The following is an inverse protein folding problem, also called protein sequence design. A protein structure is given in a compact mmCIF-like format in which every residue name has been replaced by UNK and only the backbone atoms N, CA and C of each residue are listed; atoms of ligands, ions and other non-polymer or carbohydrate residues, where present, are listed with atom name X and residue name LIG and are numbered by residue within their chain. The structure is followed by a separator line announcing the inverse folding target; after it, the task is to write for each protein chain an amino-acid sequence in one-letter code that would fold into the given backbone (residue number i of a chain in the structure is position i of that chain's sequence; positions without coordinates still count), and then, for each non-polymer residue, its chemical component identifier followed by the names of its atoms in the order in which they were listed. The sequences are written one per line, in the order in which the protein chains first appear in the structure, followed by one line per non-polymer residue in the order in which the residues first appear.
data_IF_810790897464
#
_entry.id   IF_810790897464
#
_cell.length_a   1.000
_cell.length_b   1.000
_cell.length_c   1.000
_cell.angle_alpha   90.00
_cell.angle_beta   90.00
_cell.angle_gamma   90.00
#
_symmetry.space_group_name_H-M   'P 1'
#
loop_
_entity.id
_entity.type
_entity.pdbx_description
1 polymer ?
#
# COMPACT_ATOMS: atom_id res chain seq x y z
N UNK A 1 24.45 30.13 0.84
CA UNK A 1 24.63 29.91 1.90
C UNK A 1 22.79 29.52 3.21
N UNK A 2 22.88 27.98 3.33
CA UNK A 2 21.39 27.60 3.56
C UNK A 2 20.81 28.44 4.58
N UNK A 3 19.24 28.89 4.22
CA UNK A 3 18.73 27.72 5.37
C UNK A 3 17.37 28.19 3.99
N UNK A 4 16.89 26.79 3.80
CA UNK A 4 15.24 26.29 3.46
C UNK A 4 14.69 25.94 4.59
N UNK A 5 14.50 26.78 5.24
CA UNK A 5 13.42 26.49 6.87
C UNK A 5 12.58 26.28 6.45
N UNK A 6 12.73 24.39 6.22
CA UNK A 6 11.44 23.73 6.46
C UNK A 6 10.84 23.60 7.64
N UNK A 7 9.54 24.47 8.32
CA UNK A 7 8.69 24.28 9.38
C UNK A 7 7.66 23.58 9.10
N UNK A 8 7.89 22.62 9.67
CA UNK A 8 6.98 21.51 10.31
C UNK A 8 6.07 21.84 11.67
N UNK A 9 4.77 22.72 11.67
CA UNK A 9 4.02 22.81 13.14
C UNK A 9 2.89 21.30 12.88
N UNK A 10 3.28 20.81 14.12
CA UNK A 10 2.80 19.55 14.85
C UNK A 10 1.45 20.14 16.07
N UNK A 11 0.27 19.94 15.95
CA UNK A 11 -0.35 19.90 16.71
C UNK A 11 -1.15 19.05 18.16
N UNK A 12 -0.82 19.16 19.21
CA UNK A 12 -1.37 18.06 20.10
C UNK A 12 -2.68 18.52 20.83
N UNK A 13 -4.07 18.15 20.53
CA UNK A 13 -5.07 18.68 21.10
C UNK A 13 -4.85 17.57 22.65
N UNK A 14 -5.00 18.53 24.04
CA UNK A 14 -5.14 17.73 25.27
C UNK A 14 -6.34 18.54 25.09
N UNK A 15 -7.30 18.10 26.66
CA UNK A 15 -8.63 18.16 26.80
C UNK A 15 -9.00 19.99 26.63
N UNK A 16 -8.16 20.48 26.40
CA UNK A 16 -8.14 21.96 26.15
C UNK A 16 -7.36 21.88 24.96
N UNK A 17 -8.38 21.44 23.90
CA UNK A 17 -8.06 21.82 22.48
C UNK A 17 -7.78 23.44 21.57
N UNK A 18 -8.32 23.98 21.75
CA UNK A 18 -8.12 25.37 21.40
C UNK A 18 -6.47 25.47 20.92
N UNK A 19 -6.07 25.43 21.73
CA UNK A 19 -4.21 25.95 21.69
C UNK A 19 -3.28 26.27 20.97
N UNK A 20 -3.00 25.05 20.16
CA UNK A 20 -2.19 24.12 19.20
C UNK A 20 -2.34 24.73 17.81
N UNK A 21 -3.65 24.68 17.65
CA UNK A 21 -3.56 25.37 16.56
C UNK A 21 -3.60 26.43 15.88
N UNK A 22 -3.70 27.46 17.36
CA UNK A 22 -3.29 28.72 16.88
C UNK A 22 -1.86 29.09 16.89
N UNK A 23 -0.90 28.22 17.72
CA UNK A 23 0.51 28.10 17.68
C UNK A 23 0.71 27.47 16.48
N UNK A 24 -0.21 26.88 15.53
CA UNK A 24 0.36 26.77 13.88
C UNK A 24 0.53 27.75 13.07
N UNK A 25 -0.74 28.31 13.43
CA UNK A 25 -1.28 29.79 12.60
C UNK A 25 -0.22 30.73 12.87
N UNK A 26 0.46 31.47 13.89
CA UNK A 26 1.36 32.15 14.69
C UNK A 26 2.44 32.01 13.75
N UNK A 27 2.82 30.89 13.78
CA UNK A 27 3.95 30.03 13.37
C UNK A 27 3.93 30.67 11.91
N UNK A 28 3.49 30.32 11.16
CA UNK A 28 3.23 30.44 9.47
C UNK A 28 3.42 31.70 9.20
N UNK A 29 2.38 32.66 10.43
CA UNK A 29 2.73 34.03 9.95
C UNK A 29 4.08 34.57 10.31
N UNK A 30 4.73 34.09 11.27
CA UNK A 30 5.82 34.47 11.44
C UNK A 30 6.88 34.38 10.33
N UNK A 31 7.33 32.85 9.68
CA UNK A 31 7.50 32.73 8.90
C UNK A 31 7.39 33.49 7.49
N UNK A 32 6.59 33.94 7.41
CA UNK A 32 5.94 34.84 6.45
C UNK A 32 6.44 36.18 6.22
N UNK A 33 6.77 36.97 7.30
CA UNK A 33 6.96 38.25 8.20
C UNK A 33 8.73 38.38 7.43
N UNK A 34 9.48 37.05 7.96
CA UNK A 34 11.11 36.76 7.62
C UNK A 34 11.35 36.96 5.83
N UNK A 35 10.54 36.74 5.05
CA UNK A 35 11.17 36.70 3.90
C UNK A 35 11.65 35.77 3.07
N UNK A 36 11.87 34.62 3.90
CA UNK A 36 12.07 32.95 4.10
C UNK A 36 10.44 32.38 3.18
N UNK A 37 10.52 31.86 2.04
CA UNK A 37 9.44 30.60 1.70
C UNK A 37 9.57 29.70 1.71
N UNK A 38 8.91 29.18 3.28
CA UNK A 38 8.67 27.59 3.55
C UNK A 38 7.74 27.08 3.29
N UNK A 39 7.77 25.83 2.42
CA UNK A 39 7.02 24.62 2.36
C UNK A 39 7.04 24.05 3.97
N UNK A 40 5.46 24.31 4.14
CA UNK A 40 5.27 23.79 5.15
C UNK A 40 3.22 22.95 5.45
N UNK A 41 3.46 21.56 5.63
CA UNK A 41 2.75 20.43 5.94
C UNK A 41 2.56 20.85 7.02
N UNK A 42 0.68 20.41 7.76
CA UNK A 42 0.40 20.56 9.28
C UNK A 42 -1.06 20.22 8.73
N UNK A 43 -1.09 18.70 9.15
CA UNK A 43 -2.28 18.35 9.45
C UNK A 43 -2.90 17.30 10.79
N UNK A 44 -3.59 17.83 11.52
CA UNK A 44 -3.52 17.10 13.04
C UNK A 44 -5.41 16.89 12.67
N UNK A 45 -5.81 15.75 13.29
CA UNK A 45 -6.88 15.74 14.55
C UNK A 45 -7.08 14.78 15.13
N UNK A 46 -7.44 14.37 16.42
CA UNK A 46 -6.64 13.42 17.33
C UNK A 46 -7.98 12.86 17.67
N UNK A 47 -8.91 11.60 17.90
CA UNK A 47 -9.41 10.70 18.82
C UNK A 47 -9.35 10.19 20.12
N UNK A 48 -8.68 11.13 20.58
CA UNK A 48 -7.89 10.82 22.30
C UNK A 48 -6.78 9.55 22.31
N UNK A 49 -6.35 9.18 20.89
CA UNK A 49 -5.49 7.90 21.39
C UNK A 49 -4.12 9.20 20.61
N UNK A 50 -3.06 8.30 21.35
CA UNK A 50 -1.59 9.23 20.94
C UNK A 50 -1.42 9.01 19.66
N UNK A 51 -0.92 10.25 18.70
CA UNK A 51 0.01 9.73 17.55
C UNK A 51 1.42 9.33 17.44
N UNK A 52 1.65 8.36 16.80
CA UNK A 52 2.88 7.76 16.82
C UNK A 52 3.68 8.61 16.15
N UNK A 53 5.25 8.54 16.48
CA UNK A 53 6.62 9.31 15.82
C UNK A 53 7.10 9.11 14.56
N UNK A 54 6.57 8.03 14.20
CA UNK A 54 7.17 7.65 13.07
C UNK A 54 6.75 8.23 11.53
N UNK A 55 5.76 9.10 11.52
CA UNK A 55 4.91 9.22 10.54
C UNK A 55 5.47 10.36 9.67
N UNK A 56 5.22 10.29 8.40
CA UNK A 56 5.91 11.28 6.96
C UNK A 56 4.36 11.98 7.11
N UNK A 57 4.51 13.27 7.25
CA UNK A 57 3.43 14.43 7.44
C UNK A 57 3.82 15.18 5.77
N UNK A 58 4.35 14.55 5.19
CA UNK A 58 4.19 15.77 3.49
C UNK A 58 3.42 15.22 2.50
N UNK A 59 2.92 13.97 3.15
CA UNK A 59 2.07 13.08 2.72
C UNK A 59 0.59 13.17 3.55
N UNK A 60 -0.64 12.94 3.21
CA UNK A 60 -2.09 12.70 3.97
C UNK A 60 -2.15 10.89 3.88
N UNK A 61 -2.03 10.58 5.13
CA UNK A 61 -2.52 8.93 5.47
C UNK A 61 -3.01 8.80 6.74
N UNK A 62 -3.38 7.47 6.67
CA UNK A 62 -4.43 7.19 7.36
C UNK A 62 -3.52 7.22 8.52
N UNK A 63 -3.83 7.35 10.17
CA UNK A 63 -3.20 6.98 10.67
C UNK A 63 -3.23 5.62 10.91
N UNK A 64 -4.14 4.98 11.71
CA UNK A 64 -4.20 3.54 12.25
C UNK A 64 -4.72 2.37 10.54
N UNK A 65 -4.12 1.32 10.68
CA UNK A 65 -4.37 0.52 9.88
C UNK A 65 -5.69 0.30 9.63
N UNK A 66 -6.57 -0.31 8.33
CA UNK A 66 -7.78 -0.82 7.91
C UNK A 66 -8.11 -1.62 8.68
N UNK A 67 -6.97 -2.29 8.67
CA UNK A 67 -7.61 -4.08 9.16
C UNK A 67 -6.87 -4.06 10.95
N UNK A 68 -6.45 -3.18 11.74
CA UNK A 68 -6.16 -3.08 13.16
C UNK A 68 -7.18 -3.73 14.04
N UNK A 69 -8.27 -3.33 13.82
CA UNK A 69 -9.09 -3.25 14.98
C UNK A 69 -10.26 -3.84 14.27
N UNK A 70 -10.31 -4.83 13.33
CA UNK A 70 -11.57 -4.65 12.04
C UNK A 70 -12.59 -5.60 12.05
N UNK A 71 -13.45 -4.76 12.55
CA UNK A 71 -14.85 -6.66 12.70
C UNK A 71 -15.24 -6.25 11.30
N UNK A 72 -15.55 -7.81 10.86
CA UNK A 72 -16.25 -8.03 9.80
C UNK A 72 -17.41 -7.92 9.35
N UNK A 73 -17.63 -7.11 8.31
CA UNK A 73 -18.86 -6.52 8.03
C UNK A 73 -19.38 -5.12 8.73
N UNK A 74 -18.38 -4.61 9.27
CA UNK A 74 -18.75 -3.77 10.38
C UNK A 74 -18.82 -2.28 9.29
N UNK A 75 -19.68 -0.71 9.48
CA UNK A 75 -19.77 0.13 9.14
C UNK A 75 -18.32 1.06 9.33
N UNK A 76 -17.65 0.99 10.39
CA UNK A 76 -16.57 1.40 10.59
C UNK A 76 -15.18 0.76 9.80
N UNK A 77 -15.23 -0.27 9.30
CA UNK A 77 -14.24 -1.02 8.95
C UNK A 77 -14.67 -0.84 6.87
N UNK A 78 -15.85 -0.58 6.60
CA UNK A 78 -15.88 0.25 5.53
C UNK A 78 -15.34 1.25 5.26
N UNK A 79 -15.89 2.52 6.09
CA UNK A 79 -15.25 3.78 5.92
C UNK A 79 -13.76 3.72 5.96
N UNK A 80 -13.53 3.22 7.26
CA UNK A 80 -11.87 2.94 7.07
C UNK A 80 -11.29 2.57 5.93
N UNK A 81 -11.91 1.73 5.28
CA UNK A 81 -11.28 1.09 3.73
C UNK A 81 -11.58 2.18 2.50
N UNK A 82 -12.67 3.15 2.56
CA UNK A 82 -12.93 3.92 1.94
C UNK A 82 -12.10 5.10 1.60
N UNK A 83 -12.08 5.40 3.06
CA UNK A 83 -11.02 6.62 3.30
C UNK A 83 -9.71 6.29 2.85
N UNK A 84 -9.13 5.17 3.03
CA UNK A 84 -7.67 4.57 2.59
C UNK A 84 -7.75 4.97 0.87
N UNK A 85 -8.79 4.46 0.72
CA UNK A 85 -8.70 4.55 -1.23
C UNK A 85 -8.57 5.76 -1.51
N UNK A 86 -9.89 7.18 -0.59
CA UNK A 86 -9.46 8.30 -1.33
C UNK A 86 -8.62 9.24 -0.64
N UNK A 87 -7.53 8.66 0.23
CA UNK A 87 -6.40 9.05 0.67
C UNK A 87 -5.04 8.71 -0.49
N UNK A 88 -4.98 7.68 -0.71
CA UNK A 88 -4.26 7.35 -1.86
C UNK A 88 -4.42 7.52 -3.35
N UNK A 89 -5.60 7.66 -4.01
CA UNK A 89 -6.32 8.14 -4.97
C UNK A 89 -6.08 9.64 -5.14
N UNK A 90 -5.99 10.44 -4.23
CA UNK A 90 -6.03 11.76 -4.10
C UNK A 90 -4.06 11.98 -4.46
N UNK A 91 -3.33 11.07 -3.84
CA UNK A 91 -1.88 10.90 -4.20
C UNK A 91 -1.42 12.00 -3.03
N UNK A 92 -1.64 11.83 -2.33
CA UNK A 92 -1.28 13.31 -1.25
C UNK A 92 -1.67 14.91 -1.70
N UNK A 93 -2.62 14.87 -2.26
CA UNK A 93 -3.16 16.42 -2.64
C UNK A 93 -4.55 16.35 -1.82
N UNK A 94 -4.50 17.71 -1.14
CA UNK A 94 -5.79 18.00 -0.12
C UNK A 94 -7.22 18.17 -0.70
N UNK A 95 -6.67 18.87 -1.92
CA UNK A 95 -7.47 19.35 -3.25
C UNK A 95 -8.58 18.54 -3.85
N UNK A 96 -7.61 17.58 -4.04
CA UNK A 96 -8.13 16.01 -4.90
C UNK A 96 -8.99 15.55 -3.27
N UNK A 97 -8.58 15.51 -2.15
CA UNK A 97 -8.86 14.44 -1.54
C UNK A 97 -10.18 14.92 -1.11
N UNK A 98 -10.35 16.46 -1.38
CA UNK A 98 -11.75 16.92 -0.84
C UNK A 98 -12.94 16.62 -1.93
N UNK A 99 -12.80 16.90 -3.20
CA UNK A 99 -13.10 16.60 -4.24
C UNK A 99 -13.94 15.60 -4.37
N UNK A 100 -13.00 14.35 -3.98
CA UNK A 100 -12.60 12.85 -4.01
C UNK A 100 -13.99 12.46 -2.58
N UNK A 101 -14.25 13.21 -1.82
CA UNK A 101 -14.75 12.95 -0.56
C UNK A 101 -16.17 13.29 -1.25
N UNK A 102 -16.61 14.30 -1.93
CA UNK A 102 -17.67 14.80 -2.26
C UNK A 102 -18.41 13.69 -3.15
N UNK A 103 -17.49 13.65 -4.45
CA UNK A 103 -18.05 11.91 -5.23
C UNK A 103 -18.53 10.93 -3.93
N UNK A 104 -17.87 10.86 -3.44
CA UNK A 104 -18.20 9.70 -2.74
C UNK A 104 -19.35 9.47 -1.55
N UNK A 105 -19.45 10.97 -0.91
CA UNK A 105 -20.73 10.97 -0.29
C UNK A 105 -22.41 10.34 -0.82
N UNK A 106 -22.33 10.09 -1.41
CA UNK A 106 -23.47 9.01 -2.70
C UNK A 106 -23.35 7.74 -2.54
N UNK A 107 -21.84 7.13 -2.29
CA UNK A 107 -22.12 5.26 -2.32
C UNK A 107 -22.68 4.85 -0.80
N UNK A 108 -23.39 4.42 -1.57
CA UNK A 108 -24.17 3.37 -0.05
C UNK A 108 -23.00 2.75 0.25
N UNK A 109 -23.21 2.14 1.59
CA UNK A 109 -22.43 1.21 2.70
C UNK A 109 -22.03 0.06 1.63
N UNK A 110 -20.60 -0.48 1.90
CA UNK A 110 -20.46 -1.81 1.31
C UNK A 110 -20.59 -1.78 -0.23
N UNK A 111 -20.93 -0.88 -0.92
CA UNK A 111 -20.82 -0.38 -2.71
C UNK A 111 -19.67 -0.33 -3.10
N UNK A 112 -18.96 -1.14 -3.06
CA UNK A 112 -17.61 -0.94 -3.99
C UNK A 112 -17.39 -1.00 -5.39
N UNK A 113 -18.35 -1.63 -6.29
CA UNK A 113 -18.79 -2.08 -7.66
C UNK A 113 -19.34 -0.27 -7.76
N UNK A 114 -20.23 0.89 -6.83
CA UNK A 114 -20.59 2.30 -7.23
C UNK A 114 -19.16 2.85 -7.01
N UNK A 115 -18.13 2.73 -5.44
CA UNK A 115 -17.39 3.32 -5.30
C UNK A 115 -16.31 3.23 -6.77
N UNK A 116 -16.06 2.23 -7.14
CA UNK A 116 -15.33 2.33 -8.52
C UNK A 116 -15.65 2.95 -8.99
N UNK A 117 -17.07 2.80 -10.04
CA UNK A 117 -17.30 3.71 -11.15
C UNK A 117 -17.68 5.50 -10.61
N UNK A 118 -17.84 5.65 -9.53
CA UNK A 118 -17.52 7.02 -9.20
C UNK A 118 -16.01 7.66 -9.10
N UNK A 119 -15.52 6.56 -9.08
CA UNK A 119 -13.82 7.23 -8.91
C UNK A 119 -13.36 6.98 -10.41
N UNK A 120 -13.84 6.30 -11.25
CA UNK A 120 -14.10 5.97 -12.60
C UNK A 120 -14.24 7.58 -13.11
N UNK A 121 -15.21 7.92 -12.98
CA UNK A 121 -16.08 8.97 -13.84
C UNK A 121 -15.37 9.93 -13.38
N UNK A 122 -15.05 10.35 -12.10
CA UNK A 122 -14.90 11.76 -11.58
C UNK A 122 -13.00 12.00 -12.32
N UNK A 123 -12.38 10.65 -12.38
CA UNK A 123 -10.75 10.67 -12.79
C UNK A 123 -10.83 10.86 -14.22
N UNK A 124 -11.70 10.66 -15.36
CA UNK A 124 -12.17 10.55 -16.65
C UNK A 124 -12.83 12.03 -16.84
N UNK A 125 -13.61 12.80 -15.99
CA UNK A 125 -13.53 14.08 -15.69
C UNK A 125 -12.35 14.79 -15.36
N UNK A 126 -11.76 14.87 -14.61
CA UNK A 126 -10.42 15.61 -13.81
C UNK A 126 -9.23 15.52 -15.04
N UNK A 127 -8.98 14.59 -15.87
CA UNK A 127 -7.90 14.39 -16.51
C UNK A 127 -8.15 15.50 -18.21
N UNK A 128 -9.86 15.76 -18.53
CA UNK A 128 -9.72 16.76 -19.15
C UNK A 128 -9.30 18.30 -19.17
N UNK A 129 -9.08 18.15 -17.92
CA UNK A 129 -8.73 19.60 -17.04
C UNK A 129 -7.17 19.93 -16.96
N UNK A 130 -6.37 18.78 -17.44
CA UNK A 130 -5.13 18.67 -17.31
C UNK A 130 -4.57 19.41 -18.54
N UNK A 131 -3.73 20.62 -18.51
CA UNK A 131 -2.82 20.58 -19.57
C UNK A 131 -2.42 20.14 -20.65
N UNK A 132 -2.74 20.22 -22.15
CA UNK A 132 -1.96 18.90 -22.85
C UNK A 132 -0.38 19.07 -23.07
N UNK A 133 0.21 19.70 -22.36
CA UNK A 133 1.40 19.76 -22.52
C UNK A 133 2.44 18.98 -21.16
N UNK A 134 1.34 18.92 -19.93
CA UNK A 134 1.62 18.29 -18.81
C UNK A 134 1.48 16.83 -18.93
N UNK A 135 0.42 16.38 -19.96
CA UNK A 135 -0.44 15.49 -20.67
C UNK A 135 0.95 14.40 -21.42
N UNK A 136 1.51 15.19 -22.62
CA UNK A 136 2.24 14.82 -23.26
C UNK A 136 3.69 14.70 -22.51
N UNK A 137 4.47 15.65 -21.58
CA UNK A 137 5.62 15.48 -20.95
C UNK A 137 5.48 13.86 -19.93
N UNK A 138 4.02 13.85 -19.50
CA UNK A 138 3.89 11.98 -18.61
C UNK A 138 3.94 10.79 -19.76
N UNK A 139 3.29 11.78 -20.91
CA UNK A 139 3.26 10.33 -21.76
C UNK A 139 5.22 9.79 -22.00
N UNK A 140 5.66 10.53 -22.13
CA UNK A 140 7.41 11.00 -22.44
C UNK A 140 7.75 9.89 -21.35
N UNK A 141 7.78 10.46 -20.03
CA UNK A 141 8.23 9.97 -18.84
C UNK A 141 7.78 8.73 -18.40
N UNK A 142 6.43 7.92 -18.93
CA UNK A 142 6.03 6.69 -18.72
C UNK A 142 6.74 6.00 -20.15
N UNK A 143 6.57 6.25 -20.52
CA UNK A 143 7.42 4.99 -21.75
C UNK A 143 8.93 5.27 -21.54
N UNK A 144 9.31 6.16 -20.83
CA UNK A 144 10.70 6.09 -20.78
C UNK A 144 11.76 6.22 -21.59
N UNK A 145 11.18 7.56 -22.54
CA UNK A 145 11.67 7.24 -23.57
C UNK A 145 13.36 8.52 -23.36
N UNK A 146 14.38 8.55 -23.79
CA UNK A 146 15.61 8.97 -22.65
C UNK A 146 15.55 10.67 -22.93
N UNK A 147 15.85 11.05 -21.54
CA UNK A 147 15.86 12.69 -21.38
C UNK A 147 17.61 12.51 -21.74
N UNK A 148 17.67 13.57 -22.33
CA UNK A 148 18.84 14.10 -23.02
C UNK A 148 19.91 14.76 -22.11
N UNK A 149 19.65 14.45 -20.44
CA UNK A 149 20.43 14.70 -19.27
C UNK A 149 19.22 14.59 -17.93
N UNK A 150 20.02 13.70 -16.75
CA UNK A 150 20.08 13.28 -15.31
C UNK A 150 19.16 15.35 -14.57
N UNK A 151 20.02 15.76 -15.40
CA UNK A 151 19.04 17.30 -14.71
C UNK A 151 17.71 17.70 -15.43
N UNK A 152 17.78 17.50 -16.50
CA UNK A 152 16.35 17.18 -17.52
C UNK A 152 15.34 16.65 -16.63
N UNK A 153 15.92 15.23 -16.70
CA UNK A 153 14.57 14.28 -15.70
C UNK A 153 14.40 14.13 -14.55
N UNK A 154 15.27 14.90 -13.86
CA UNK A 154 15.07 15.68 -12.53
C UNK A 154 14.13 16.60 -12.18
N UNK A 155 14.24 17.47 -13.14
CA UNK A 155 13.02 18.44 -13.88
C UNK A 155 11.71 18.38 -14.19
N UNK A 156 11.91 17.93 -15.76
CA UNK A 156 10.90 16.36 -15.74
C UNK A 156 9.73 15.93 -14.22
N UNK A 157 10.22 15.12 -13.78
CA UNK A 157 9.70 14.83 -12.58
C UNK A 157 9.36 15.83 -11.72
N UNK A 158 10.03 17.15 -11.21
CA UNK A 158 9.57 17.70 -10.39
C UNK A 158 8.43 18.60 -11.13
N UNK A 159 8.31 18.74 -12.44
CA UNK A 159 7.43 19.40 -12.99
C UNK A 159 6.14 18.90 -12.81
N UNK A 160 6.15 17.44 -13.59
CA UNK A 160 5.04 16.60 -13.17
C UNK A 160 4.37 16.08 -11.90
N UNK A 161 5.04 16.42 -10.79
CA UNK A 161 5.01 16.33 -9.51
C UNK A 161 3.98 17.67 -8.91
N UNK A 162 4.79 18.85 -9.35
CA UNK A 162 3.82 20.04 -9.32
C UNK A 162 2.65 20.49 -10.01
N UNK A 163 2.20 19.68 -11.08
CA UNK A 163 1.25 19.45 -11.69
C UNK A 163 0.17 18.40 -11.24
N UNK A 164 0.56 17.79 -10.17
CA UNK A 164 -0.15 16.38 -9.11
C UNK A 164 -0.08 15.28 -10.15
N UNK A 165 0.39 15.12 -11.18
CA UNK A 165 0.59 14.16 -12.31
C UNK A 165 0.90 12.95 -11.60
N UNK A 166 2.70 13.05 -11.41
CA UNK A 166 3.39 12.18 -10.67
C UNK A 166 3.28 12.50 -8.82
N UNK A 167 3.42 11.69 -7.83
CA UNK A 167 3.37 11.56 -6.63
C UNK A 167 4.43 11.11 -6.35
N UNK A 168 5.48 10.86 -5.02
CA UNK A 168 5.87 9.96 -4.15
C UNK A 168 5.76 9.52 -2.81
N UNK A 169 4.95 8.30 -2.91
CA UNK A 169 4.66 7.69 -1.92
C UNK A 169 5.24 7.33 -0.54
N UNK A 170 5.12 7.78 0.44
CA UNK A 170 5.55 7.55 1.60
C UNK A 170 6.41 6.14 1.69
N UNK A 171 7.78 6.46 1.66
CA UNK A 171 8.76 5.34 2.42
C UNK A 171 9.39 5.02 0.78
N UNK A 172 8.73 5.63 -0.15
CA UNK A 172 9.51 5.01 -1.71
C UNK A 172 10.29 6.30 -1.95
N UNK A 173 11.59 6.06 -2.92
CA UNK A 173 12.50 6.49 -2.87
C UNK A 173 12.30 7.22 -4.90
N UNK A 174 10.97 6.59 -5.44
CA UNK A 174 10.80 7.20 -6.95
C UNK A 174 9.56 7.79 -6.95
N UNK A 175 9.19 8.84 -7.82
CA UNK A 175 7.40 8.93 -8.33
C UNK A 175 7.09 8.29 -9.15
N UNK A 176 6.29 8.23 -8.84
CA UNK A 176 4.86 7.47 -9.96
C UNK A 176 3.96 8.11 -9.83
N UNK A 177 3.13 7.45 -11.49
CA UNK A 177 1.97 8.03 -11.87
C UNK A 177 1.04 8.39 -10.62
N UNK A 178 0.02 9.34 -10.35
CA UNK A 178 -1.38 9.72 -9.33
C UNK A 178 -2.31 8.93 -9.75
N UNK A 179 -2.82 7.70 -8.59
CA UNK A 179 -3.72 6.61 -8.80
C UNK A 179 -4.68 7.51 -9.82
N UNK A 180 -5.41 8.69 -9.70
CA UNK A 180 -6.52 9.21 -10.18
C UNK A 180 -6.14 9.18 -11.59
N UNK A 181 -4.93 9.52 -11.69
CA UNK A 181 -4.35 9.66 -13.30
C UNK A 181 -4.30 8.47 -14.06
N UNK A 182 -3.60 7.50 -13.42
CA UNK A 182 -3.73 6.10 -13.77
C UNK A 182 -4.46 5.11 -14.09
N UNK A 183 -5.43 5.55 -13.19
CA UNK A 183 -7.46 5.41 -13.58
C UNK A 183 -7.62 5.94 -14.57
N UNK A 184 -7.78 7.50 -15.04
CA UNK A 184 -8.15 7.77 -16.34
C UNK A 184 -7.88 7.40 -17.33
N UNK A 185 -6.30 7.69 -17.55
CA UNK A 185 -5.65 6.76 -18.53
C UNK A 185 -6.03 5.19 -18.78
N UNK A 186 -6.04 4.48 -18.13
CA UNK A 186 -6.50 3.10 -18.21
C UNK A 186 -7.89 2.75 -18.16
N UNK A 187 -8.85 3.66 -18.18
CA UNK A 187 -9.82 3.64 -18.32
C UNK A 187 -10.56 4.41 -19.55
N UNK A 188 -9.88 4.78 -19.95
CA UNK A 188 -10.13 5.30 -21.91
C UNK A 188 -9.00 4.32 -23.15
N UNK A 189 -7.91 3.97 -22.12
CA UNK A 189 -7.53 3.09 -23.24
C UNK A 189 -6.90 1.65 -21.98
N UNK A 190 -7.61 0.55 -21.48
CA UNK A 190 -7.25 -0.18 -20.90
C UNK A 190 -5.78 -1.17 -21.79
N UNK A 191 -5.64 -1.20 -23.35
CA UNK A 191 -4.19 -1.67 -23.72
C UNK A 191 -3.11 -0.69 -23.81
N UNK A 192 -3.21 0.46 -23.01
CA UNK A 192 -2.03 1.06 -22.95
C UNK A 192 -1.01 1.25 -22.65
N UNK A 193 0.33 1.18 -23.76
CA UNK A 193 1.57 0.91 -23.43
C UNK A 193 2.39 0.81 -22.18
N UNK A 194 2.10 1.58 -21.36
CA UNK A 194 2.48 1.53 -19.78
C UNK A 194 1.84 0.95 -19.30
N UNK A 195 0.82 0.33 -19.28
CA UNK A 195 -0.52 -0.40 -18.39
C UNK A 195 0.53 -0.79 -16.90
N UNK A 196 1.53 -1.78 -16.93
CA UNK A 196 1.72 -2.05 -16.38
C UNK A 196 2.67 -1.38 -15.18
N UNK A 197 3.07 -0.08 -15.68
CA UNK A 197 3.00 1.16 -14.51
C UNK A 197 1.94 1.68 -13.73
N UNK A 198 0.91 1.73 -15.00
CA UNK A 198 -0.36 2.06 -14.21
C UNK A 198 -1.36 1.47 -13.48
N UNK A 199 -1.49 -0.21 -13.72
CA UNK A 199 -1.87 -0.81 -12.79
C UNK A 199 -1.09 -0.82 -11.61
N UNK A 200 0.04 -0.95 -11.36
CA UNK A 200 0.95 -0.75 -10.17
C UNK A 200 0.41 0.62 -9.43
N UNK A 201 0.38 1.57 -10.22
CA UNK A 201 -0.10 2.67 -9.61
C UNK A 201 -1.37 3.02 -8.41
N UNK A 202 -2.17 2.76 -9.21
CA UNK A 202 -3.36 2.27 -9.04
C UNK A 202 -3.87 0.84 -7.30
N UNK A 203 -2.52 0.36 -6.79
CA UNK A 203 -2.70 -0.25 -5.92
C UNK A 203 -2.23 0.54 -4.30
N UNK A 204 -3.27 0.63 -3.86
CA UNK A 204 -3.30 1.32 -2.56
C UNK A 204 -2.00 0.52 -1.75
N UNK A 205 -1.18 0.89 -1.43
CA UNK A 205 0.40 0.26 -1.07
C UNK A 205 0.16 -0.23 0.51
N UNK A 206 -0.17 1.41 1.36
CA UNK A 206 -0.45 0.74 2.41
C UNK A 206 -1.42 -0.56 2.84
N UNK A 207 -2.72 -0.53 1.95
CA UNK A 207 -3.50 -1.47 2.87
C UNK A 207 -3.31 -2.96 1.86
N UNK A 208 -2.37 -2.69 0.81
CA UNK A 208 -1.81 -4.31 0.32
C UNK A 208 -0.60 -4.51 1.26
N UNK A 209 0.17 -3.86 1.36
CA UNK A 209 0.90 -4.68 2.54
C UNK A 209 0.40 -5.38 3.81
N UNK A 210 -0.46 -4.32 4.27
CA UNK A 210 -1.59 -4.35 5.39
C UNK A 210 -2.42 -5.86 5.09
N UNK A 211 -2.82 -6.05 4.22
CA UNK A 211 -3.43 -7.26 3.87
C UNK A 211 -2.25 -8.13 3.84
N UNK A 212 -1.46 -8.13 3.05
CA UNK A 212 -0.29 -9.43 2.92
C UNK A 212 0.61 -9.41 4.20
N UNK A 213 1.13 -8.69 4.71
CA UNK A 213 1.31 -9.13 6.49
C UNK A 213 0.17 -9.95 7.05
N UNK A 214 -1.23 -9.67 7.39
CA UNK A 214 -1.81 -10.94 7.78
C UNK A 214 -2.05 -12.02 7.13
N UNK A 215 -1.84 -12.32 5.86
CA UNK A 215 -1.72 -13.37 4.91
C UNK A 215 -0.36 -14.23 5.58
N UNK A 216 0.53 -13.45 5.63
CA UNK A 216 2.08 -13.81 6.18
C UNK A 216 1.73 -14.29 7.54
N UNK A 217 1.61 -13.64 8.73
CA UNK A 217 1.06 -14.00 9.41
C UNK A 217 0.38 -15.35 9.84
N UNK A 218 -1.02 -15.29 9.13
CA UNK A 218 -1.75 -16.71 9.11
C UNK A 218 -1.12 -18.06 8.15
N UNK A 219 0.00 -17.43 7.25
CA UNK A 219 0.55 -18.90 6.61
C UNK A 219 1.75 -19.27 7.57
N UNK A 220 2.21 -18.74 8.76
CA UNK A 220 3.34 -18.67 9.46
C UNK A 220 2.64 -20.01 10.27
N UNK A 221 1.40 -19.41 10.78
CA UNK A 221 0.53 -20.17 11.69
C UNK A 221 0.67 -21.25 11.07
N UNK A 222 -0.03 -21.34 10.24
CA UNK A 222 -0.65 -22.93 9.38
C UNK A 222 0.48 -23.92 9.24
N UNK A 223 1.02 -23.41 8.74
CA UNK A 223 2.05 -24.14 8.09
C UNK A 223 3.07 -25.08 9.44
N UNK A 224 3.27 -24.13 10.68
CA UNK A 224 3.18 -24.78 12.00
C UNK A 224 2.51 -25.80 12.13
N UNK A 225 0.90 -25.32 12.60
CA UNK A 225 0.21 -25.97 12.50
C UNK A 225 0.35 -27.73 11.60
N UNK A 226 0.28 -27.20 10.45
CA UNK A 226 0.83 -28.25 9.36
C UNK A 226 2.04 -29.63 9.58
N UNK A 227 3.02 -28.50 10.01
CA UNK A 227 4.32 -29.27 10.44
C UNK A 227 3.94 -30.30 11.65
N UNK A 228 3.27 -29.65 12.32
CA UNK A 228 3.02 -30.62 14.11
C UNK A 228 1.99 -31.85 13.65
N UNK A 229 0.86 -31.65 12.34
CA UNK A 229 0.15 -33.03 12.86
C UNK A 229 0.67 -33.64 11.40
N UNK A 230 1.42 -33.01 10.50
CA UNK A 230 2.07 -33.81 9.15
C UNK A 230 3.73 -33.97 8.71
N UNK A 231 4.11 -33.48 9.72
CA UNK A 231 5.23 -33.66 9.64
C UNK A 231 6.96 -34.44 8.87
N UNK A 232 5.82 -35.80 9.27
CA UNK A 232 6.20 -37.27 8.50
C UNK A 232 5.82 -36.94 7.05
N UNK A 233 5.18 -36.17 6.45
CA UNK A 233 5.11 -35.81 5.02
C UNK A 233 6.12 -35.02 4.27
N UNK A 234 7.13 -34.99 4.89
CA UNK A 234 8.16 -34.47 4.71
C UNK A 234 8.95 -35.36 2.70
N UNK A 235 8.63 -36.93 2.95
CA UNK A 235 9.54 -37.35 1.85
C UNK A 235 8.39 -37.15 0.68
N UNK A 236 7.42 -36.61 1.07
CA UNK A 236 6.27 -36.18 -0.15
C UNK A 236 6.28 -35.12 -0.75
N UNK A 237 7.14 -34.12 -0.21
CA UNK A 237 7.62 -32.61 -0.39
C UNK A 237 8.38 -32.83 -1.87
N UNK A 238 8.48 -32.08 -3.03
CA UNK A 238 9.15 -32.23 -4.38
C UNK A 238 10.19 -31.81 -4.12
N UNK A 239 10.39 -29.80 -4.22
CA UNK A 239 11.41 -29.25 -4.41
C UNK A 239 12.13 -28.86 -3.33
N UNK A 240 11.23 -29.06 -2.01
CA UNK A 240 11.97 -28.51 -0.80
C UNK A 240 13.19 -29.25 0.02
N UNK A 241 12.95 -30.22 -0.39
CA UNK A 241 14.86 -31.14 0.26
C UNK A 241 15.72 -30.90 -0.73
N UNK A 242 15.50 -30.62 -1.98
CA UNK A 242 16.86 -30.03 -2.58
C UNK A 242 17.50 -28.77 -2.26
N UNK A 243 16.13 -27.66 -1.89
CA UNK A 243 16.48 -26.42 -1.74
C UNK A 243 17.40 -26.55 0.32
N UNK A 244 16.85 -26.86 0.64
CA UNK A 244 17.63 -27.32 1.84
C UNK A 244 18.90 -27.98 1.69
N UNK A 245 19.30 -29.15 0.99
CA UNK A 245 20.57 -29.77 0.99
C UNK A 245 21.86 -28.45 -0.20
N UNK A 246 20.87 -27.45 -1.44
CA UNK A 246 21.72 -26.51 -1.92
C UNK A 246 21.81 -25.23 -0.45
N UNK A 247 21.00 -25.10 0.24
CA UNK A 247 21.44 -24.20 1.67
C UNK A 247 22.37 -24.79 2.31
N UNK A 248 22.13 -25.82 3.15
CA UNK A 248 23.44 -26.46 3.82
C UNK A 248 24.86 -26.24 2.93
N UNK A 249 24.96 -26.66 1.49
CA UNK A 249 25.93 -26.50 0.68
C UNK A 249 26.60 -25.36 0.77
N UNK A 250 26.05 -24.13 1.08
CA UNK A 250 26.13 -22.44 0.95
C UNK A 250 25.59 -21.74 -0.68
N UNK A 251 24.66 -22.62 -1.62
CA UNK A 251 24.88 -22.67 -2.93
C UNK A 251 23.69 -21.77 -3.42
N UNK A 252 22.68 -21.26 -2.17
CA UNK A 252 21.58 -20.46 -1.98
C UNK A 252 22.05 -19.30 -1.43
N UNK A 253 21.41 -18.56 -2.00
CA UNK A 253 21.83 -17.07 -2.09
C UNK A 253 20.90 -16.68 -0.49
N UNK A 254 19.92 -17.07 -0.24
CA UNK A 254 19.25 -16.93 1.19
C UNK A 254 20.59 -17.71 2.22
N UNK A 255 21.51 -18.27 2.08
CA UNK A 255 21.82 -18.78 3.20
C UNK A 255 22.78 -17.62 3.66
N UNK A 256 22.54 -16.47 2.53
CA UNK A 256 23.69 -15.29 3.37
C UNK A 256 22.65 -14.19 4.26
N UNK A 257 21.49 -14.62 4.55
CA UNK A 257 20.69 -13.58 5.56
C UNK A 257 20.71 -14.65 7.50
N UNK A 258 21.46 -15.60 6.96
CA UNK A 258 21.29 -16.28 8.24
C UNK A 258 23.03 -16.08 8.70
N UNK A 259 23.05 -15.32 9.77
CA UNK A 259 24.91 -14.48 10.37
C UNK A 259 24.73 -15.80 11.59
N UNK A 260 26.11 -16.39 11.42
CA UNK A 260 26.75 -17.26 12.31
C UNK A 260 26.67 -17.59 13.73
N UNK A 261 26.01 -18.67 13.72
CA UNK A 261 25.42 -18.89 15.23
C UNK A 261 24.62 -18.40 15.67
N UNK A 262 23.24 -18.31 14.27
CA UNK A 262 21.76 -17.98 14.23
C UNK A 262 21.31 -19.34 14.35
N UNK A 263 20.29 -19.52 15.30
CA UNK A 263 20.06 -20.65 16.28
C UNK A 263 18.49 -21.21 15.25
N UNK A 264 18.14 -20.04 15.00
CA UNK A 264 16.67 -20.47 13.60
C UNK A 264 17.20 -20.63 12.05
N UNK A 265 18.38 -21.54 12.14
CA UNK A 265 18.88 -21.79 10.65
C UNK A 265 17.91 -23.06 10.36
N UNK A 266 17.43 -22.84 9.36
CA UNK A 266 16.30 -23.87 8.28
C UNK A 266 17.55 -25.46 8.29
N UNK A 267 16.28 -26.58 9.04
CA UNK A 267 17.10 -28.21 9.56
C UNK A 267 16.74 -28.98 8.78
N UNK A 268 15.48 -28.63 8.71
CA UNK A 268 14.36 -29.65 7.89
C UNK A 268 13.99 -29.46 6.81
N UNK A 269 13.35 -29.90 5.85
CA UNK A 269 12.66 -29.73 3.85
C UNK A 269 11.89 -28.66 4.28
N UNK A 270 10.35 -28.65 4.97
CA UNK A 270 9.75 -27.75 5.45
C UNK A 270 9.69 -26.40 5.87
N UNK A 271 11.02 -26.04 6.34
CA UNK A 271 11.94 -24.54 6.59
C UNK A 271 11.90 -23.99 4.63
N UNK A 272 11.46 -24.82 3.78
CA UNK A 272 11.26 -24.13 2.18
C UNK A 272 10.60 -24.56 1.50
N UNK A 273 9.33 -24.96 1.74
CA UNK A 273 8.21 -25.58 1.72
C UNK A 273 7.37 -24.77 1.21
N UNK A 274 7.01 -24.35 -0.15
CA UNK A 274 6.06 -23.49 -0.10
C UNK A 274 4.49 -23.87 0.37
N UNK A 275 3.27 -23.12 0.98
CA UNK A 275 2.41 -23.85 1.32
C UNK A 275 1.01 -24.35 0.28
N UNK A 276 1.72 -24.42 -1.33
CA UNK A 276 1.31 -25.24 -2.53
C UNK A 276 1.67 -26.42 -2.25
N UNK A 277 3.05 -26.47 -2.19
CA UNK A 277 3.87 -27.23 -2.12
C UNK A 277 3.06 -28.44 -0.82
N UNK A 278 3.06 -28.03 0.14
CA UNK A 278 2.24 -28.65 1.55
C UNK A 278 1.20 -28.96 1.30
N UNK A 279 -0.14 -28.34 0.69
CA UNK A 279 -1.06 -28.79 -0.21
C UNK A 279 -0.88 -29.48 -0.89
N UNK A 280 -0.16 -29.99 -2.15
CA UNK A 280 0.16 -31.27 -2.81
C UNK A 280 0.58 -32.07 -2.34
N UNK A 281 1.18 -32.50 -0.99
CA UNK A 281 1.66 -33.19 -0.36
C UNK A 281 0.26 -33.98 0.61
N UNK A 282 -0.19 -33.24 1.10
CA UNK A 282 -1.61 -33.32 1.85
C UNK A 282 -3.03 -33.15 1.45
N UNK A 283 -3.34 -33.57 0.12
CA UNK A 283 -4.25 -33.48 -0.41
C UNK A 283 -6.08 -33.30 0.30
N UNK A 284 -5.68 -34.38 1.28
CA UNK A 284 -6.83 -34.20 2.62
C UNK A 284 -7.05 -32.90 2.88
N UNK A 285 -6.47 -31.81 2.87
CA UNK A 285 -5.93 -30.86 3.61
C UNK A 285 -6.47 -29.70 1.95
N UNK A 286 -6.55 -30.11 1.12
CA UNK A 286 -6.33 -29.21 -0.38
C UNK A 286 -7.84 -29.21 -0.57
N UNK A 287 -9.06 -28.50 -0.61
CA UNK A 287 -10.15 -28.28 -1.71
C UNK A 287 -10.01 -27.07 -2.33
N UNK A 288 -10.56 -26.60 -3.32
CA UNK A 288 -10.48 -25.50 -3.83
C UNK A 288 -11.41 -24.45 -2.85
N UNK A 289 -12.11 -24.88 -2.71
CA UNK A 289 -12.97 -23.65 -1.35
C UNK A 289 -11.98 -23.70 -0.09
N UNK A 290 -11.38 -24.75 0.23
CA UNK A 290 -10.18 -24.60 1.75
C UNK A 290 -9.61 -23.42 1.89
N UNK A 291 -9.94 -23.12 3.49
CA UNK A 291 -9.29 -21.68 3.88
C UNK A 291 -7.87 -21.83 3.81
N UNK A 292 -6.93 -23.01 3.12
CA UNK A 292 -5.64 -22.97 3.41
C UNK A 292 -5.22 -22.83 1.66
N UNK A 293 -5.93 -23.29 0.92
CA UNK A 293 -6.01 -22.64 -0.68
C UNK A 293 -6.59 -21.23 -0.95
N UNK A 294 -7.52 -20.98 0.03
CA UNK A 294 -7.73 -19.48 -0.49
C UNK A 294 -6.93 -18.71 -0.25
N UNK A 295 -6.22 -19.08 1.26
CA UNK A 295 -5.15 -17.78 2.08
C UNK A 295 -3.92 -17.99 0.72
N UNK A 296 -4.00 -19.52 0.18
CA UNK A 296 -2.36 -19.50 -0.74
C UNK A 296 -2.74 -18.45 -2.00
N UNK A 297 -4.04 -18.58 -2.55
CA UNK A 297 -4.50 -18.08 -3.66
C UNK A 297 -4.14 -16.25 -3.71
N UNK A 298 -4.83 -15.81 -2.37
CA UNK A 298 -4.68 -14.64 -2.12
C UNK A 298 -3.51 -14.06 -1.13
N UNK A 299 -2.76 -14.75 -0.77
CA UNK A 299 -1.27 -13.98 -0.71
C UNK A 299 -0.65 -14.05 -1.25
N UNK A 300 -0.58 -15.01 -2.74
CA UNK A 300 -0.15 -15.08 -4.08
C UNK A 300 -0.23 -13.54 -5.14
N UNK A 301 -1.98 -13.63 -4.83
CA UNK A 301 -2.82 -12.33 -5.70
C UNK A 301 -1.76 -11.05 -5.54
N UNK A 302 -1.72 -10.79 -3.69
CA UNK A 302 -1.24 -9.48 -3.32
C UNK A 302 0.12 -9.62 -3.68
N UNK A 303 0.79 -10.43 -3.19
CA UNK A 303 2.62 -10.64 -3.60
C UNK A 303 2.71 -10.27 -5.07
N UNK A 304 1.78 -10.28 -6.25
CA UNK A 304 2.02 -10.21 -7.21
C UNK A 304 1.08 -8.73 -7.73
N UNK A 305 1.04 -7.70 -6.60
CA UNK A 305 0.72 -6.15 -7.02
C UNK A 305 -0.89 -6.61 -7.85
N UNK A 306 -1.73 -7.53 -7.02
CA UNK A 306 -2.97 -7.03 -7.59
C UNK A 306 -3.89 -6.19 -6.99
N UNK A 307 -4.54 -6.06 -7.32
CA UNK A 307 -5.79 -4.54 -7.22
C UNK A 307 -6.34 -5.36 -5.97
N UNK A 308 -6.38 -4.15 -4.78
CA UNK A 308 -7.17 -4.36 -3.66
C UNK A 308 -8.78 -3.74 -2.85
N UNK A 309 -9.67 -4.94 -3.53
CA UNK A 309 -10.78 -4.27 -3.19
C UNK A 309 -11.06 -4.75 -1.75
N UNK A 310 -12.93 -4.34 -1.70
CA UNK A 310 -13.45 -4.86 -0.52
C UNK A 310 -13.61 -6.05 -0.38
N UNK A 311 -13.96 -6.82 -1.28
CA UNK A 311 -13.54 -8.26 -1.62
C UNK A 311 -12.47 -8.89 -0.87
N UNK A 312 -11.35 -8.51 -1.22
CA UNK A 312 -9.60 -8.70 -0.94
C UNK A 312 -9.91 -8.47 0.99
N UNK A 313 -10.59 -7.52 1.37
CA UNK A 313 -10.42 -6.81 2.89
C UNK A 313 -11.56 -7.78 3.75
N UNK A 314 -12.26 -8.66 3.26
CA UNK A 314 -13.61 -9.29 3.47
C UNK A 314 -12.66 -10.55 3.24
N UNK A 315 -12.12 -11.05 2.54
CA UNK A 315 -11.28 -12.33 2.82
C UNK A 315 -10.13 -12.70 3.51
N UNK A 316 -9.47 -11.57 3.95
CA UNK A 316 -8.59 -11.56 4.69
C UNK A 316 -9.11 -11.78 5.95
N UNK A 317 -10.40 -11.15 6.42
CA UNK A 317 -11.01 -11.09 8.09
C UNK A 317 -11.39 -12.67 7.87
N UNK A 318 -12.35 -13.07 6.67
CA UNK A 318 -13.16 -14.80 6.76
C UNK A 318 -11.90 -15.58 7.24
N UNK A 319 -10.60 -15.33 6.37
CA UNK A 319 -9.25 -16.40 6.41
C UNK A 319 -9.17 -15.83 8.20
N UNK A 320 -8.80 -15.26 8.81
CA UNK A 320 -8.49 -15.01 9.82
C UNK A 320 -9.76 -15.79 11.40
N UNK A 321 -10.86 -15.74 10.60
CA UNK A 321 -11.82 -16.07 11.97
C UNK A 321 -11.74 -17.84 11.53
N UNK A 322 -11.69 -17.89 9.89
CA UNK A 322 -12.00 -19.97 9.64
C UNK A 322 -10.91 -20.38 10.41
N UNK A 323 -9.36 -19.58 10.47
CA UNK A 323 -7.71 -20.16 10.76
C UNK A 323 -7.92 -20.13 12.25
N UNK A 324 -8.31 -19.07 12.87
CA UNK A 324 -8.70 -18.86 14.12
C UNK A 324 -7.93 -19.79 15.27
N UNK A 325 -8.59 -20.54 15.40
CA UNK A 325 -7.86 -22.50 16.05
C UNK A 325 -7.06 -23.43 15.61
N UNK A 326 -6.20 -22.74 15.06
CA UNK A 326 -5.29 -23.48 14.21
C UNK A 326 -3.70 -23.84 15.06
#
# INVERSE_FOLDING_TARGET
MLSSAYWLVVVRAGTEGPTIRDEAQEFLENCAKVGERPTACVVVLHAGEPVSESRDFSVGCLADGVLQEAVRGSERLWRAYVASRLAWEAAGDLGIAQELDDVVGGVGLFGDAHLEAALNDWASARITGVEADALRSMATHLLGEPAASSSSAAGLDASLRNAGLLWRPVGERRSRPAPWLARALLHAEPGHAARHVLRAAMVNGPLANEALRRCFDLESTLVASLWRKHGELEGRLSDAPGLLQRFKQGSLRECTYYPAGCPATPHDAWCFASLGEVLRAAPELGGRESPETRLMLLRNALSHGHYVSWRTVKDVLELEEELADL
#
